data_IF_900407978440
#
_entry.id   IF_900407978440
#
_cell.length_a   1.000
_cell.length_b   1.000
_cell.length_c   1.000
_cell.angle_alpha   90.00
_cell.angle_beta   90.00
_cell.angle_gamma   90.00
#
_symmetry.space_group_name_H-M   'P 1'
#
loop_
_entity.id
_entity.type
_entity.pdbx_description
1 polymer ?
#
# COMPACT_ATOMS: atom_id res chain seq x y z
N UNK A 1 -9.81 37.48 52.05
CA UNK A 1 -9.94 38.18 50.73
C UNK A 1 -9.24 37.26 49.52
N UNK A 2 -9.71 36.06 48.64
CA UNK A 2 -7.92 35.96 48.24
C UNK A 2 -8.18 37.06 46.41
N UNK A 3 -6.90 37.67 46.70
CA UNK A 3 -7.22 38.71 45.17
C UNK A 3 -7.25 38.24 44.01
N UNK A 4 -8.22 38.92 43.41
CA UNK A 4 -8.71 39.06 42.23
C UNK A 4 -7.65 38.90 40.81
N UNK A 5 -5.86 39.52 41.51
CA UNK A 5 -5.04 39.09 40.38
C UNK A 5 -4.50 37.82 40.25
N UNK A 6 -4.89 36.87 41.24
CA UNK A 6 -4.37 35.68 40.95
C UNK A 6 -5.37 34.74 40.00
N UNK A 7 -6.97 35.53 40.34
CA UNK A 7 -7.90 34.62 39.55
C UNK A 7 -7.38 35.02 38.04
N UNK A 8 -7.54 36.21 37.16
CA UNK A 8 -7.16 36.62 35.84
C UNK A 8 -5.71 35.65 35.54
N UNK A 9 -4.65 35.43 36.36
CA UNK A 9 -3.39 34.71 36.01
C UNK A 9 -3.50 33.64 35.50
N UNK A 10 -4.82 33.19 36.50
CA UNK A 10 -4.85 31.40 36.51
C UNK A 10 -5.86 31.15 34.89
N UNK A 11 -6.88 32.32 34.58
CA UNK A 11 -7.82 32.18 33.37
C UNK A 11 -6.97 32.42 31.97
N UNK A 12 -5.56 33.05 32.39
CA UNK A 12 -4.84 33.29 31.35
C UNK A 12 -4.13 32.06 30.79
N UNK A 13 -3.75 32.04 31.86
CA UNK A 13 -2.72 30.83 31.56
C UNK A 13 -3.78 29.14 30.81
N UNK A 14 -5.11 28.89 31.45
CA UNK A 14 -6.25 28.10 30.83
C UNK A 14 -6.33 28.21 29.56
N UNK A 15 -6.82 29.26 29.11
CA UNK A 15 -6.77 30.34 27.82
C UNK A 15 -5.73 29.27 26.89
N UNK A 16 -4.61 29.78 27.07
CA UNK A 16 -3.17 29.32 26.19
C UNK A 16 -2.73 28.13 26.10
N UNK A 17 -3.19 27.54 26.84
CA UNK A 17 -2.99 25.82 26.72
C UNK A 17 -3.72 25.19 26.24
N UNK A 18 -5.00 25.41 26.08
CA UNK A 18 -6.47 24.60 25.38
C UNK A 18 -6.12 25.82 24.24
N UNK A 19 -5.89 26.52 23.72
CA UNK A 19 -5.50 26.92 22.20
C UNK A 19 -4.74 26.17 21.79
N UNK A 20 -3.73 26.26 22.48
CA UNK A 20 -2.01 25.60 22.10
C UNK A 20 -2.28 24.24 21.70
N UNK A 21 -3.05 23.75 22.59
CA UNK A 21 -3.24 21.93 22.87
C UNK A 21 -4.59 21.90 21.49
N UNK A 22 -5.04 22.17 20.67
CA UNK A 22 -6.01 22.05 19.55
C UNK A 22 -5.50 21.75 18.75
N UNK A 23 -4.17 22.41 17.88
CA UNK A 23 -3.44 22.24 16.61
C UNK A 23 -2.55 21.11 16.70
N UNK A 24 -2.09 20.64 18.07
CA UNK A 24 -1.40 19.63 17.87
C UNK A 24 -2.14 18.30 17.93
N UNK A 25 -3.31 18.23 18.23
CA UNK A 25 -4.30 16.89 18.33
C UNK A 25 -4.86 16.72 16.76
N UNK A 26 -4.53 17.95 16.31
CA UNK A 26 -5.37 17.89 14.66
C UNK A 26 -4.38 17.22 13.97
N UNK A 27 -3.13 17.22 14.03
CA UNK A 27 -2.00 16.88 13.17
C UNK A 27 -1.51 15.76 13.35
N UNK A 28 -2.27 15.14 14.06
CA UNK A 28 -1.85 13.13 13.99
C UNK A 28 -3.00 12.27 13.17
N UNK A 29 -3.91 12.70 12.67
CA UNK A 29 -4.94 12.06 11.85
C UNK A 29 -5.00 12.01 10.61
N UNK A 30 -3.63 12.65 9.76
CA UNK A 30 -3.41 12.76 8.69
C UNK A 30 -2.18 11.83 8.83
N UNK A 31 -1.94 10.51 9.21
CA UNK A 31 -1.62 9.45 8.41
C UNK A 31 -2.30 8.05 7.68
N UNK A 32 -2.19 9.25 6.52
CA UNK A 32 -3.06 7.89 5.68
C UNK A 32 -2.08 6.39 5.52
N UNK A 33 -2.10 5.39 5.92
CA UNK A 33 -1.50 3.96 5.61
C UNK A 33 -1.27 4.28 4.22
N UNK A 34 0.13 4.34 3.79
CA UNK A 34 0.85 3.89 2.27
C UNK A 34 0.72 2.35 2.76
N UNK A 35 -0.59 2.09 1.34
CA UNK A 35 -0.60 0.58 1.64
C UNK A 35 0.57 0.29 0.03
N UNK A 36 1.82 -0.37 0.51
CA UNK A 36 2.52 -0.25 -0.85
C UNK A 36 2.55 -1.94 -1.02
N UNK A 37 2.44 -2.37 -2.47
CA UNK A 37 1.88 -3.86 -2.63
C UNK A 37 3.52 -4.57 -1.85
N UNK A 38 3.33 -5.77 -1.87
CA UNK A 38 4.42 -6.89 -1.32
C UNK A 38 4.22 -8.02 -2.21
N UNK A 39 5.46 -8.31 -2.71
CA UNK A 39 5.81 -9.44 -3.02
C UNK A 39 6.62 -10.32 -2.17
N UNK A 40 6.42 -11.29 -2.22
CA UNK A 40 7.41 -12.62 -1.96
C UNK A 40 7.98 -13.55 -2.74
N UNK A 41 9.47 -13.67 -2.61
CA UNK A 41 10.03 -14.68 -3.69
C UNK A 41 10.32 -15.74 -2.96
N UNK A 42 10.27 -16.90 -3.80
CA UNK A 42 10.64 -18.37 -3.35
C UNK A 42 12.21 -18.22 -2.37
N UNK A 43 12.76 -17.37 -2.79
CA UNK A 43 13.98 -17.51 -1.86
C UNK A 43 13.80 -16.66 -0.31
N UNK A 44 13.04 -16.33 -0.32
CA UNK A 44 12.58 -15.90 1.57
C UNK A 44 12.54 -14.24 1.00
N UNK A 45 12.94 -13.37 -0.30
CA UNK A 45 13.27 -11.89 0.31
C UNK A 45 12.04 -11.34 -0.10
N UNK A 46 11.22 -10.53 0.73
CA UNK A 46 10.44 -9.44 0.51
C UNK A 46 10.77 -8.39 0.08
N UNK A 47 9.86 -8.05 -1.49
CA UNK A 47 10.03 -6.27 -2.12
C UNK A 47 8.82 -5.49 -1.90
N UNK A 48 8.60 -4.44 -1.47
CA UNK A 48 7.51 -3.86 -1.11
C UNK A 48 7.75 -2.52 -2.44
N UNK A 49 6.75 -2.44 -3.48
CA UNK A 49 6.58 -0.95 -4.16
C UNK A 49 5.00 -1.54 -4.74
N UNK A 50 5.06 -0.42 -6.21
CA UNK A 50 4.06 -0.39 -6.95
C UNK A 50 4.55 -1.56 -7.78
N UNK A 51 2.81 -2.00 -8.01
CA UNK A 51 3.23 -3.09 -9.44
C UNK A 51 2.89 -2.57 -10.62
N UNK A 52 3.93 -3.19 -11.56
CA UNK A 52 3.78 -2.05 -12.77
C UNK A 52 2.79 -3.34 -13.84
N UNK A 53 3.67 -4.00 -15.05
CA UNK A 53 2.82 -4.69 -15.76
C UNK A 53 4.05 -5.95 -15.50
N UNK A 54 3.36 -7.08 -16.04
CA UNK A 54 3.83 -8.40 -16.37
C UNK A 54 3.96 -8.35 -17.26
N UNK A 55 4.92 -8.87 -18.35
CA UNK A 55 5.10 -9.10 -19.90
C UNK A 55 5.90 -10.39 -19.70
N UNK A 56 5.26 -11.45 -20.37
CA UNK A 56 5.71 -12.51 -20.50
C UNK A 56 5.98 -13.36 -19.32
N UNK A 57 7.15 -13.42 -19.04
CA UNK A 57 7.65 -14.04 -17.81
C UNK A 57 8.56 -12.99 -16.37
N UNK A 58 8.23 -11.96 -17.12
CA UNK A 58 8.60 -10.99 -16.21
C UNK A 58 8.02 -9.76 -15.51
N UNK A 59 8.01 -9.31 -13.96
CA UNK A 59 6.96 -8.72 -13.43
C UNK A 59 8.30 -7.28 -12.96
N UNK A 60 7.42 -6.23 -14.01
CA UNK A 60 8.32 -4.63 -13.13
C UNK A 60 7.29 -4.34 -12.40
N UNK A 61 8.90 -4.04 -10.88
CA UNK A 61 7.77 -3.79 -9.93
C UNK A 61 8.66 -1.90 -9.53
N UNK A 62 7.79 -1.14 -9.22
CA UNK A 62 8.47 0.56 -9.10
C UNK A 62 8.18 0.09 -7.60
N UNK A 63 10.14 0.59 -7.24
CA UNK A 63 9.95 0.88 -6.07
C UNK A 63 10.72 1.85 -5.44
N UNK A 64 10.49 2.59 -4.64
CA UNK A 64 11.20 3.92 -3.72
C UNK A 64 12.62 3.94 -3.70
N UNK A 65 13.13 2.65 -3.91
CA UNK A 65 15.23 2.99 -3.62
C UNK A 65 15.74 2.49 -4.70
N UNK A 66 15.05 2.06 -5.97
CA UNK A 66 15.41 1.00 -7.26
C UNK A 66 14.81 1.64 -8.27
N UNK A 67 14.02 2.17 -8.63
CA UNK A 67 12.94 3.06 -9.31
C UNK A 67 11.97 1.39 -9.73
N UNK A 68 12.63 1.11 -11.18
CA UNK A 68 12.09 0.14 -12.00
C UNK A 68 12.78 -1.66 -11.38
N UNK A 69 12.47 -2.16 -10.58
CA UNK A 69 12.51 -3.81 -10.90
C UNK A 69 12.35 -4.50 -11.33
N UNK A 70 12.72 -5.54 -12.20
CA UNK A 70 12.34 -6.56 -12.80
C UNK A 70 12.76 -8.11 -12.06
N UNK A 71 11.74 -8.70 -11.99
CA UNK A 71 11.38 -10.15 -11.38
C UNK A 71 11.38 -10.73 -12.37
N UNK A 72 11.77 -12.18 -12.47
CA UNK A 72 11.34 -13.29 -12.77
C UNK A 72 9.89 -13.68 -12.31
N UNK A 73 8.77 -14.10 -13.12
CA UNK A 73 7.24 -14.49 -12.54
C UNK A 73 7.88 -15.80 -11.55
N UNK A 74 8.61 -16.56 -12.26
CA UNK A 74 8.86 -18.42 -11.87
C UNK A 74 9.65 -18.10 -10.33
N UNK A 75 10.24 -17.09 -10.13
CA UNK A 75 10.89 -16.65 -8.85
C UNK A 75 10.08 -16.32 -7.71
N UNK A 76 8.57 -15.96 -7.94
CA UNK A 76 7.63 -15.03 -6.92
C UNK A 76 6.93 -16.73 -6.63
N UNK A 77 6.88 -16.18 -4.98
CA UNK A 77 5.87 -17.46 -4.45
C UNK A 77 4.52 -16.80 -4.07
N UNK A 78 4.59 -15.59 -3.70
CA UNK A 78 3.02 -14.89 -3.47
C UNK A 78 3.46 -13.33 -4.03
N UNK A 79 1.99 -12.14 -3.92
CA UNK A 79 1.91 -11.41 -4.81
C UNK A 79 0.61 -10.71 -3.79
N UNK A 80 0.69 -9.96 -2.80
CA UNK A 80 -0.34 -9.33 -2.46
C UNK A 80 -0.62 -7.90 -2.92
N UNK A 81 -1.51 -7.29 -3.34
CA UNK A 81 -1.70 -6.76 -4.35
C UNK A 81 -2.96 -5.84 -4.45
N UNK A 82 -3.24 -4.55 -3.44
CA UNK A 82 -4.67 -3.75 -3.50
C UNK A 82 -5.40 -3.55 -4.76
N UNK A 83 -4.62 -3.15 -5.71
CA UNK A 83 -4.65 -2.42 -7.22
C UNK A 83 -4.49 -3.56 -8.17
N UNK A 84 -5.74 -3.47 -9.22
CA UNK A 84 -5.40 -4.18 -10.56
C UNK A 84 -4.23 -4.01 -11.53
N UNK A 85 -3.53 -5.07 -11.82
CA UNK A 85 -2.58 -4.95 -12.93
C UNK A 85 -2.72 -4.97 -14.10
N UNK A 86 -1.83 -4.75 -15.19
CA UNK A 86 -1.76 -5.08 -16.41
C UNK A 86 -1.45 -6.13 -16.78
N UNK A 87 -1.32 -7.44 -17.07
CA UNK A 87 -0.67 -8.72 -16.98
C UNK A 87 -0.60 -9.16 -18.66
N UNK A 88 0.39 -9.01 -19.73
CA UNK A 88 0.25 -10.23 -20.74
C UNK A 88 -0.19 -11.94 -20.12
N UNK A 89 -0.88 -12.54 -20.86
CA UNK A 89 -1.20 -14.12 -20.74
C UNK A 89 -0.40 -14.44 -21.74
N UNK A 90 -0.09 -16.01 -21.65
CA UNK A 90 0.65 -16.53 -22.26
C UNK A 90 -0.10 -17.06 -24.28
N UNK A 91 -1.45 -16.75 -24.04
CA UNK A 91 -2.10 -16.31 -25.12
C UNK A 91 -2.01 -15.32 -26.00
N UNK A 92 -1.40 -14.39 -25.60
CA UNK A 92 -1.04 -12.84 -25.88
C UNK A 92 -1.89 -11.90 -25.06
N UNK A 93 -3.16 -12.28 -24.87
CA UNK A 93 -4.06 -11.25 -24.51
C UNK A 93 -3.44 -10.26 -23.35
N UNK A 94 -4.51 -9.15 -23.17
CA UNK A 94 -3.71 -8.31 -22.45
C UNK A 94 -5.18 -8.12 -21.55
N UNK A 95 -4.75 -8.59 -19.83
CA UNK A 95 -6.07 -8.63 -19.05
C UNK A 95 -5.52 -7.63 -17.85
N UNK A 96 -6.48 -7.15 -17.07
CA UNK A 96 -6.53 -6.26 -16.45
C UNK A 96 -6.69 -6.97 -15.25
N UNK A 97 -6.00 -7.59 -13.92
CA UNK A 97 -6.57 -8.50 -12.77
C UNK A 97 -6.05 -7.92 -11.54
N UNK A 98 -6.54 -8.27 -10.82
CA UNK A 98 -6.21 -8.32 -9.38
C UNK A 98 -5.45 -9.81 -8.98
N UNK A 99 -4.60 -9.53 -8.71
CA UNK A 99 -3.73 -11.23 -7.93
C UNK A 99 -4.15 -11.41 -6.69
N UNK A 100 -4.90 -12.43 -6.50
CA UNK A 100 -4.93 -13.64 -5.33
C UNK A 100 -4.35 -14.28 -5.22
N UNK A 101 -3.68 -14.67 -4.17
CA UNK A 101 -3.10 -15.59 -3.69
C UNK A 101 -4.35 -16.66 -2.86
N UNK A 102 -3.73 -18.35 -3.56
CA UNK A 102 -4.91 -18.89 -3.03
C UNK A 102 -3.47 -20.37 -2.49
N UNK A 103 -4.25 -21.01 -1.90
CA UNK A 103 -3.62 -22.22 -1.39
C UNK A 103 -3.05 -22.80 -2.55
N UNK A 104 -3.29 -23.06 -3.79
CA UNK A 104 -2.74 -23.70 -4.75
C UNK A 104 -1.70 -22.88 -5.66
N UNK A 105 -1.79 -21.21 -5.70
CA UNK A 105 -0.64 -20.47 -6.35
C UNK A 105 -1.64 -18.90 -6.42
N UNK A 106 -0.88 -18.95 -7.24
CA UNK A 106 -0.97 -17.14 -7.86
C UNK A 106 -2.71 -17.70 -9.09
N UNK A 107 -3.80 -16.85 -8.61
CA UNK A 107 -5.23 -16.59 -9.61
C UNK A 107 -4.81 -15.57 -9.81
N UNK A 108 -4.88 -14.97 -11.18
CA UNK A 108 -5.27 -13.55 -11.51
C UNK A 108 -6.85 -13.48 -11.65
N UNK A 109 -7.55 -12.58 -11.08
CA UNK A 109 -8.75 -12.53 -10.86
C UNK A 109 -9.24 -11.30 -11.97
N UNK A 110 -9.55 -11.51 -13.31
CA UNK A 110 -9.84 -10.53 -14.55
C UNK A 110 -11.16 -9.45 -13.54
N UNK A 111 -10.97 -7.82 -13.74
CA UNK A 111 -11.56 -7.27 -12.82
C UNK A 111 -13.31 -7.06 -13.95
N UNK A 112 -12.60 -7.17 -15.11
CA UNK A 112 -14.16 -7.14 -15.88
C UNK A 112 -14.51 -8.22 -15.79
N UNK A 113 -14.59 -9.45 -15.76
CA UNK A 113 -15.04 -10.53 -15.98
C UNK A 113 -15.40 -11.34 -14.61
N UNK A 114 -14.72 -10.91 -13.75
CA UNK A 114 -14.61 -11.51 -12.15
C UNK A 114 -14.11 -12.72 -12.11
N UNK A 115 -13.74 -12.99 -13.01
CA UNK A 115 -13.32 -15.10 -13.53
C UNK A 115 -11.77 -15.38 -12.85
N UNK A 116 -11.51 -16.48 -12.00
CA UNK A 116 -10.33 -16.69 -12.34
C UNK A 116 -9.76 -17.18 -13.24
N UNK A 117 -8.70 -16.76 -13.81
CA UNK A 117 -7.69 -16.87 -15.02
C UNK A 117 -6.39 -17.21 -14.61
N UNK A 118 -6.63 -18.66 -14.87
CA UNK A 118 -5.18 -19.49 -14.62
C UNK A 118 -4.22 -19.20 -15.85
N UNK A 119 -2.84 -18.33 -15.31
CA UNK A 119 -1.47 -18.62 -16.57
C UNK A 119 -1.13 -19.65 -16.50
N UNK A 120 -1.51 -20.28 -17.58
CA UNK A 120 -0.98 -22.40 -17.69
C UNK A 120 0.23 -21.84 -18.31
#
# INVERSE_FOLDING_TARGET
MPNSLATLAYLYVDKTVKCALFPLTMLSMLATPVLADTIWLKNGDKITGTLGVKISNKLTVKTTYADEVKINWNDIHSIDADKPILMQLSDGSIVNGRLIHTDEGQVILDEETNTPLVDT
#
